data_IF_837354668230
#
_entry.id   IF_837354668230
#
_cell.length_a   1.000
_cell.length_b   1.000
_cell.length_c   1.000
_cell.angle_alpha   90.00
_cell.angle_beta   90.00
_cell.angle_gamma   90.00
#
_symmetry.space_group_name_H-M   'P 1'
#
loop_
_entity.id
_entity.type
_entity.pdbx_description
1 polymer ?
#
# COMPACT_ATOMS: atom_id res chain seq x y z
N UNK A 1 32.11 -14.12 -9.91
CA UNK A 1 30.85 -14.60 -10.57
C UNK A 1 31.14 -14.90 -11.33
N UNK A 2 30.81 -16.05 -11.50
CA UNK A 2 31.08 -17.40 -12.58
C UNK A 2 30.57 -16.01 -14.26
N UNK A 3 31.73 -15.98 -15.25
CA UNK A 3 30.87 -15.63 -16.64
C UNK A 3 29.61 -16.03 -17.40
N UNK A 4 29.46 -17.12 -16.98
CA UNK A 4 28.26 -17.89 -17.29
C UNK A 4 27.10 -17.39 -16.34
N UNK A 5 27.33 -17.45 -15.29
CA UNK A 5 26.09 -17.12 -14.23
C UNK A 5 25.46 -15.53 -14.93
N UNK A 6 26.95 -14.78 -14.91
CA UNK A 6 26.40 -13.43 -14.91
C UNK A 6 25.96 -12.85 -16.32
N UNK A 7 25.69 -13.89 -17.13
CA UNK A 7 24.83 -13.85 -18.69
C UNK A 7 23.59 -14.45 -18.31
N UNK A 8 23.52 -15.29 -18.06
CA UNK A 8 21.85 -15.78 -17.33
C UNK A 8 21.28 -14.82 -16.18
N UNK A 9 21.88 -14.05 -15.50
CA UNK A 9 21.21 -13.15 -14.85
C UNK A 9 20.74 -11.95 -15.96
N UNK A 10 21.40 -11.74 -16.69
CA UNK A 10 21.54 -10.72 -17.95
C UNK A 10 20.33 -10.49 -18.27
N UNK A 11 20.37 -12.10 -18.65
CA UNK A 11 18.79 -12.36 -19.74
C UNK A 11 17.44 -12.75 -19.38
N UNK A 12 18.20 -13.59 -17.75
CA UNK A 12 16.73 -13.27 -16.98
C UNK A 12 15.75 -12.35 -16.51
N UNK A 13 16.70 -10.80 -16.28
CA UNK A 13 16.24 -9.61 -15.89
C UNK A 13 16.49 -8.35 -17.10
N UNK A 14 16.54 -8.97 -18.29
CA UNK A 14 16.67 -8.20 -18.84
C UNK A 14 15.31 -7.73 -19.70
N UNK A 15 14.42 -8.15 -19.44
CA UNK A 15 12.84 -7.90 -19.27
C UNK A 15 12.21 -6.79 -17.99
N UNK A 16 13.12 -6.46 -16.86
CA UNK A 16 12.56 -5.69 -16.02
C UNK A 16 13.29 -4.45 -16.38
N UNK A 17 12.67 -3.34 -16.94
CA UNK A 17 12.81 -1.72 -17.25
C UNK A 17 13.86 -1.10 -15.41
N UNK A 18 14.12 -2.34 -14.67
CA UNK A 18 14.28 -1.48 -13.35
C UNK A 18 16.15 -1.82 -13.20
N UNK A 19 16.57 -0.96 -13.36
CA UNK A 19 18.54 -0.68 -12.62
C UNK A 19 18.57 -0.88 -11.59
N UNK A 20 17.89 0.07 -10.75
CA UNK A 20 17.87 -0.18 -9.07
C UNK A 20 16.92 -0.31 -8.48
N UNK A 21 16.37 -0.40 -7.01
CA UNK A 21 15.50 -0.76 -6.52
C UNK A 21 15.01 1.02 -6.12
N UNK A 22 15.84 1.62 -6.46
CA UNK A 22 15.14 3.07 -6.49
C UNK A 22 13.82 3.44 -7.59
N UNK A 23 14.30 2.73 -9.23
CA UNK A 23 13.55 2.75 -9.96
C UNK A 23 11.68 2.31 -9.81
N UNK A 24 11.90 1.83 -8.18
CA UNK A 24 10.37 1.07 -8.25
C UNK A 24 9.63 2.38 -8.01
N UNK A 25 10.01 3.35 -7.31
CA UNK A 25 9.96 4.21 -6.43
C UNK A 25 9.27 5.83 -7.68
N UNK A 26 9.73 5.63 -8.85
CA UNK A 26 9.74 7.04 -9.62
C UNK A 26 8.46 7.34 -10.03
N UNK A 27 6.95 7.41 -10.10
CA UNK A 27 6.64 8.11 -10.46
C UNK A 27 6.69 8.74 -12.05
N UNK A 28 5.79 8.38 -12.84
CA UNK A 28 5.86 9.41 -13.79
C UNK A 28 5.17 10.20 -13.79
N UNK A 29 6.22 11.21 -14.08
CA UNK A 29 5.66 12.62 -14.09
C UNK A 29 4.54 13.13 -15.18
N UNK A 30 3.48 14.15 -14.60
CA UNK A 30 2.51 14.17 -15.27
C UNK A 30 2.83 14.93 -16.90
N UNK A 31 1.98 14.37 -17.85
CA UNK A 31 2.13 15.12 -19.28
C UNK A 31 2.13 16.86 -18.99
N UNK A 32 2.59 17.78 -19.19
CA UNK A 32 2.40 18.72 -19.16
C UNK A 32 1.89 19.27 -20.25
N UNK A 33 0.72 19.65 -20.99
CA UNK A 33 0.32 20.51 -22.16
C UNK A 33 0.70 21.86 -22.45
N UNK A 34 0.47 22.53 -23.56
CA UNK A 34 1.47 23.32 -23.85
C UNK A 34 1.45 24.55 -23.11
N UNK A 35 0.03 24.85 -22.48
CA UNK A 35 0.06 25.87 -21.35
C UNK A 35 0.68 25.89 -19.94
N UNK A 36 1.31 24.07 -19.35
CA UNK A 36 2.51 23.65 -18.66
C UNK A 36 1.24 23.60 -17.62
N UNK A 37 -0.12 23.33 -17.96
CA UNK A 37 -0.88 22.59 -16.74
C UNK A 37 -0.89 21.28 -17.35
N UNK A 38 -1.15 20.64 -16.62
CA UNK A 38 -1.23 18.30 -16.68
C UNK A 38 -2.42 18.63 -17.51
N UNK A 39 -2.21 17.66 -18.48
CA UNK A 39 -3.20 17.27 -19.77
C UNK A 39 -4.32 16.57 -19.37
N UNK A 40 -5.53 17.27 -18.86
CA UNK A 40 -6.20 16.65 -18.46
C UNK A 40 -6.73 15.51 -19.96
N UNK A 41 -7.41 14.13 -19.27
CA UNK A 41 -7.91 13.36 -20.58
C UNK A 41 -9.01 14.03 -20.96
N UNK A 42 -9.45 14.28 -22.33
CA UNK A 42 -10.27 15.17 -22.97
C UNK A 42 -11.36 14.16 -22.65
N UNK A 43 -12.48 14.79 -22.04
CA UNK A 43 -14.07 14.79 -21.53
C UNK A 43 -14.57 14.02 -23.02
N UNK A 44 -15.04 12.71 -22.10
CA UNK A 44 -15.29 11.88 -23.79
C UNK A 44 -16.81 12.30 -23.20
N UNK A 45 -17.52 12.11 -24.56
CA UNK A 45 -19.43 11.95 -24.56
C UNK A 45 -19.30 10.87 -24.46
N UNK A 46 -20.28 10.41 -24.25
CA UNK A 46 -20.46 9.38 -23.60
C UNK A 46 -22.13 9.49 -23.92
N UNK A 47 -22.68 10.04 -24.38
CA UNK A 47 -23.97 10.49 -24.86
C UNK A 47 -24.52 9.50 -25.97
N UNK A 48 -23.69 9.35 -27.12
CA UNK A 48 -23.79 8.40 -28.54
C UNK A 48 -23.99 6.91 -27.89
N UNK A 49 -23.17 6.49 -26.72
CA UNK A 49 -23.32 5.27 -26.29
C UNK A 49 -24.37 4.78 -25.03
N UNK A 50 -24.86 6.28 -24.28
CA UNK A 50 -26.40 5.79 -23.81
C UNK A 50 -27.48 5.78 -24.69
N UNK A 51 -27.13 6.55 -26.07
CA UNK A 51 -28.11 6.30 -26.46
C UNK A 51 -28.77 5.07 -27.36
N UNK A 52 -27.45 4.13 -27.99
CA UNK A 52 -27.29 2.59 -28.33
C UNK A 52 -27.52 1.67 -26.95
N UNK A 53 -27.50 1.65 -25.97
CA UNK A 53 -28.09 1.23 -24.94
C UNK A 53 -29.87 1.47 -24.75
N UNK A 54 -30.35 2.59 -24.81
CA UNK A 54 -31.30 2.76 -25.12
C UNK A 54 -31.97 1.97 -26.19
N UNK A 55 -32.00 2.20 -27.20
CA UNK A 55 -32.13 1.42 -28.38
C UNK A 55 -32.02 -0.07 -28.24
N UNK A 56 -30.92 -0.44 -27.79
CA UNK A 56 -30.75 -1.81 -27.77
C UNK A 56 -31.17 -2.75 -26.24
N UNK A 57 -31.95 -2.04 -25.41
CA UNK A 57 -32.81 -2.31 -24.54
C UNK A 57 -34.21 -2.39 -25.20
N UNK A 58 -34.88 -3.37 -25.10
CA UNK A 58 -36.39 -3.21 -24.69
C UNK A 58 -36.62 -3.09 -23.39
N UNK A 59 -37.75 -1.83 -23.55
CA UNK A 59 -38.06 -2.02 -22.04
C UNK A 59 -38.74 -2.90 -21.53
N UNK A 60 -37.61 -3.82 -21.07
CA UNK A 60 -37.80 -5.19 -20.29
C UNK A 60 -36.71 -5.08 -19.32
N UNK A 61 -37.45 -3.79 -18.04
CA UNK A 61 -37.01 -4.69 -16.80
C UNK A 61 -38.77 -4.62 -16.73
N UNK A 62 -39.07 -5.74 -17.26
CA UNK A 62 -39.95 -6.78 -16.84
C UNK A 62 -39.21 -7.25 -15.72
N UNK A 63 -39.41 -7.43 -14.17
CA UNK A 63 -39.61 -8.00 -13.23
C UNK A 63 -38.80 -9.27 -13.77
N UNK A 64 -37.77 -10.26 -13.22
CA UNK A 64 -37.29 -10.78 -13.08
C UNK A 64 -38.28 -11.81 -13.12
N UNK A 65 -39.11 -13.51 -13.51
CA UNK A 65 -39.66 -14.28 -12.75
C UNK A 65 -39.28 -14.58 -11.55
N UNK A 66 -40.29 -14.21 -10.48
CA UNK A 66 -39.82 -14.29 -9.12
C UNK A 66 -39.32 -15.78 -9.03
N UNK A 67 -38.08 -16.09 -9.22
CA UNK A 67 -37.50 -17.41 -9.12
C UNK A 67 -37.94 -17.68 -7.48
N UNK A 68 -38.51 -18.51 -7.35
CA UNK A 68 -39.24 -19.61 -6.00
C UNK A 68 -38.07 -19.39 -4.87
N UNK A 69 -38.43 -18.07 -4.05
CA UNK A 69 -37.55 -18.22 -2.84
C UNK A 69 -37.58 -19.21 -2.20
N UNK A 70 -38.46 -20.63 -2.22
CA UNK A 70 -38.64 -21.67 -1.27
C UNK A 70 -37.55 -22.32 -1.75
N UNK A 71 -36.47 -22.13 -2.29
CA UNK A 71 -35.26 -22.94 -1.95
C UNK A 71 -34.30 -22.12 -1.88
N UNK A 72 -34.57 -20.91 -1.22
CA UNK A 72 -33.34 -20.18 -0.27
C UNK A 72 -33.16 -20.29 1.51
N UNK A 73 -32.51 -20.81 2.14
CA UNK A 73 -32.81 -20.56 3.44
C UNK A 73 -32.53 -19.68 4.29
N UNK A 74 -33.51 -18.85 4.51
CA UNK A 74 -33.56 -17.80 5.00
C UNK A 74 -33.23 -17.69 7.07
N UNK A 75 -33.30 -18.78 6.94
CA UNK A 75 -32.96 -19.24 8.65
C UNK A 75 -31.46 -18.49 9.15
N UNK A 76 -30.43 -17.98 8.59
CA UNK A 76 -29.55 -17.07 8.38
C UNK A 76 -29.69 -15.60 8.33
N UNK A 77 -30.78 -15.43 7.96
CA UNK A 77 -30.62 -13.73 7.93
C UNK A 77 -30.73 -13.17 8.87
N UNK A 78 -30.94 -13.06 9.76
CA UNK A 78 -31.20 -12.92 11.22
C UNK A 78 -30.02 -12.72 12.11
N UNK A 79 -29.00 -14.04 11.65
CA UNK A 79 -27.45 -13.53 11.97
C UNK A 79 -26.56 -12.80 11.63
N UNK A 80 -26.63 -12.44 10.50
CA UNK A 80 -26.04 -11.63 10.08
C UNK A 80 -25.99 -9.96 9.44
N UNK A 81 -27.42 -9.97 10.85
CA UNK A 81 -27.99 -8.51 11.35
C UNK A 81 -27.56 -7.94 12.54
N UNK A 82 -27.10 -8.62 13.20
CA UNK A 82 -26.19 -8.61 14.39
C UNK A 82 -25.17 -7.51 14.09
N UNK A 83 -24.32 -7.20 13.28
CA UNK A 83 -23.27 -6.41 12.95
C UNK A 83 -24.02 -5.06 12.16
N UNK A 84 -24.67 -3.96 12.88
CA UNK A 84 -25.15 -2.99 12.08
C UNK A 84 -25.73 -2.91 10.53
N UNK A 85 -26.92 -3.27 10.33
CA UNK A 85 -27.12 -3.24 9.50
C UNK A 85 -26.31 -1.31 9.18
N UNK A 86 -25.58 -1.29 8.21
CA UNK A 86 -25.40 -0.38 7.44
C UNK A 86 -26.20 -0.26 6.49
N UNK A 87 -27.02 0.74 6.57
CA UNK A 87 -28.74 0.62 5.54
C UNK A 87 -27.94 0.56 4.15
N UNK A 88 -28.42 -0.73 3.47
CA UNK A 88 -28.09 -0.51 2.09
C UNK A 88 -28.78 0.43 1.69
N UNK A 89 -28.63 1.66 0.88
CA UNK A 89 -29.37 2.34 0.52
C UNK A 89 -30.32 1.88 -0.33
N UNK A 90 -31.62 1.78 -0.39
CA UNK A 90 -32.94 1.17 -1.15
C UNK A 90 -32.23 2.52 -2.69
N UNK A 91 -31.95 1.90 -3.90
CA UNK A 91 -31.63 2.56 -4.88
C UNK A 91 -32.45 3.76 -5.10
N UNK A 92 -31.84 4.88 -5.27
CA UNK A 92 -32.16 6.31 -5.44
C UNK A 92 -32.23 7.04 -4.01
N UNK A 93 -31.61 6.45 -2.78
CA UNK A 93 -31.06 7.01 -1.95
C UNK A 93 -29.94 7.77 -2.26
N UNK A 94 -29.68 9.33 -2.91
CA UNK A 94 -28.05 9.55 -2.91
C UNK A 94 -27.83 10.01 -1.22
N UNK A 95 -26.97 9.86 -0.14
CA UNK A 95 -26.53 10.74 0.39
C UNK A 95 -25.32 11.56 -0.05
N UNK A 96 -25.58 12.67 -0.01
CA UNK A 96 -24.10 13.25 0.34
C UNK A 96 -23.24 13.48 1.46
N UNK A 97 -22.12 12.57 1.37
CA UNK A 97 -21.58 13.02 2.74
C UNK A 97 -20.63 14.54 1.92
N UNK A 98 -20.73 15.08 3.33
CA UNK A 98 -20.11 16.27 3.61
C UNK A 98 -18.48 16.43 4.28
N UNK A 99 -17.58 16.23 3.77
CA UNK A 99 -16.32 16.26 4.19
C UNK A 99 -15.83 17.80 5.43
N UNK A 100 -16.98 17.34 6.15
CA UNK A 100 -16.94 18.40 7.49
C UNK A 100 -15.55 18.07 7.91
N UNK A 101 -15.26 18.65 9.26
CA UNK A 101 -14.24 18.96 10.15
C UNK A 101 -13.80 18.01 10.77
N UNK A 102 -15.36 17.38 11.47
CA UNK A 102 -15.53 16.53 12.64
C UNK A 102 -15.16 14.77 12.01
N UNK A 103 -15.56 14.98 10.51
CA UNK A 103 -15.05 13.60 9.87
C UNK A 103 -13.90 13.41 8.96
N UNK A 104 -12.87 14.26 9.25
CA UNK A 104 -11.43 14.69 8.99
C UNK A 104 -10.48 14.02 10.13
N UNK A 105 -11.34 14.27 11.31
CA UNK A 105 -10.62 14.17 12.48
C UNK A 105 -10.85 12.62 13.03
N UNK A 106 -12.47 12.18 12.90
CA UNK A 106 -12.12 10.68 12.80
C UNK A 106 -11.70 10.19 11.59
N UNK A 107 -11.51 10.69 10.82
CA UNK A 107 -10.65 9.33 9.58
C UNK A 107 -9.11 9.97 9.72
N UNK A 108 -8.36 10.66 10.70
CA UNK A 108 -7.15 10.93 10.78
C UNK A 108 -7.15 10.15 12.14
N UNK A 109 -7.55 9.77 13.43
CA UNK A 109 -7.78 9.43 14.47
C UNK A 109 -7.77 7.94 13.90
N UNK A 110 -8.98 7.21 13.09
CA UNK A 110 -8.81 5.93 12.71
C UNK A 110 -7.56 5.71 12.02
N UNK A 111 -6.44 6.23 11.12
CA UNK A 111 -5.59 5.76 10.45
C UNK A 111 -4.49 5.84 11.75
N UNK A 112 -4.39 6.75 12.68
CA UNK A 112 -3.70 6.79 14.02
C UNK A 112 -3.71 5.21 14.34
N UNK A 113 -5.25 4.76 14.90
CA UNK A 113 -5.34 4.01 15.49
C UNK A 113 -4.87 2.57 14.96
N UNK A 114 -5.54 2.64 13.09
CA UNK A 114 -5.11 1.20 12.16
C UNK A 114 -3.50 0.88 12.29
N UNK A 115 -3.00 1.94 12.28
CA UNK A 115 -1.40 2.41 12.38
C UNK A 115 -0.56 1.27 13.39
N UNK A 116 -1.47 1.73 14.92
CA UNK A 116 -1.15 1.34 15.84
C UNK A 116 -1.25 -0.29 15.95
N UNK A 117 -2.16 -0.52 15.28
CA UNK A 117 -2.93 -1.86 15.58
C UNK A 117 -1.68 -2.84 14.01
N UNK A 118 -1.90 -2.00 13.02
CA UNK A 118 -0.77 -3.07 12.73
C UNK A 118 0.59 -3.38 12.89
N UNK A 119 0.79 -1.92 13.17
CA UNK A 119 2.38 -2.00 13.82
C UNK A 119 2.49 -3.35 15.13
N UNK A 120 1.87 -3.45 15.87
CA UNK A 120 1.43 -4.35 16.89
C UNK A 120 1.53 -5.85 16.42
N UNK A 121 0.75 -5.74 15.39
CA UNK A 121 0.15 -7.45 14.50
C UNK A 121 1.75 -7.80 13.87
N UNK A 122 2.77 -6.81 13.25
CA UNK A 122 3.52 -7.05 12.92
C UNK A 122 4.73 -7.53 14.01
N UNK A 123 4.83 -7.20 14.56
CA UNK A 123 5.62 -6.88 16.44
C UNK A 123 4.97 -8.39 16.37
N UNK A 124 4.28 -8.74 16.53
CA UNK A 124 3.63 -9.93 16.94
C UNK A 124 3.78 -11.54 16.28
N UNK A 125 3.54 -11.14 14.77
CA UNK A 125 4.00 -12.00 13.39
C UNK A 125 5.52 -12.54 13.95
N UNK A 126 6.23 -11.19 13.77
CA UNK A 126 7.78 -10.99 13.80
C UNK A 126 8.27 -12.18 15.21
N UNK A 127 7.75 -12.19 16.29
CA UNK A 127 7.93 -12.86 17.51
C UNK A 127 7.42 -14.43 17.00
N UNK A 128 5.71 -14.82 16.86
CA UNK A 128 5.76 -16.12 16.90
C UNK A 128 6.77 -16.61 15.64
N UNK A 129 7.30 -15.94 14.35
CA UNK A 129 8.06 -16.16 13.71
C UNK A 129 9.27 -16.41 14.52
N UNK A 130 10.00 -16.05 14.92
CA UNK A 130 11.26 -15.96 15.77
C UNK A 130 11.32 -17.18 16.94
N UNK A 131 9.84 -17.41 17.47
CA UNK A 131 9.71 -18.54 18.37
C UNK A 131 9.05 -20.21 17.60
N UNK A 132 8.83 -20.18 16.44
CA UNK A 132 8.74 -21.17 16.09
C UNK A 132 9.57 -21.66 14.85
N UNK A 133 10.87 -20.85 14.62
CA UNK A 133 11.55 -21.39 13.70
C UNK A 133 13.07 -21.47 14.85
N UNK A 134 14.17 -21.96 15.05
CA UNK A 134 15.56 -21.87 15.72
C UNK A 134 16.26 -21.12 14.41
N UNK A 135 16.70 -20.06 15.30
CA UNK A 135 17.30 -19.13 14.97
C UNK A 135 18.59 -19.63 14.48
N UNK A 136 18.98 -20.34 13.81
CA UNK A 136 20.49 -20.96 13.37
C UNK A 136 21.38 -19.89 12.78
N UNK A 137 21.73 -18.83 14.03
CA UNK A 137 22.76 -17.88 13.47
C UNK A 137 23.74 -17.88 12.65
N UNK A 138 23.54 -18.20 11.21
CA UNK A 138 24.74 -17.90 10.39
C UNK A 138 25.22 -17.05 10.29
N UNK A 139 26.98 -16.98 10.69
CA UNK A 139 27.23 -15.80 11.26
C UNK A 139 27.35 -15.09 9.29
N UNK A 140 27.03 -13.77 9.40
CA UNK A 140 26.89 -13.12 8.21
C UNK A 140 28.89 -13.13 7.63
N UNK A 141 29.14 -13.20 6.55
CA UNK A 141 30.48 -13.23 6.13
C UNK A 141 30.74 -11.31 6.03
N UNK A 142 31.38 -11.34 6.51
CA UNK A 142 31.83 -9.44 6.23
C UNK A 142 33.11 -9.23 4.83
N UNK A 143 31.57 -9.50 3.97
CA UNK A 143 32.27 -9.57 2.54
C UNK A 143 32.02 -7.78 2.34
N UNK A 144 32.98 -7.11 2.01
CA UNK A 144 33.11 -5.93 0.97
C UNK A 144 32.03 -4.32 1.76
N UNK A 145 32.25 -3.85 2.57
CA UNK A 145 32.42 -2.11 2.68
C UNK A 145 33.20 -2.20 2.01
N UNK A 146 32.59 -1.44 0.85
CA UNK A 146 33.34 -0.10 -0.18
C UNK A 146 32.95 0.87 1.08
N UNK A 147 34.07 1.30 1.52
CA UNK A 147 34.09 2.78 2.39
C UNK A 147 34.37 3.95 1.55
N UNK A 148 33.63 4.77 1.10
CA UNK A 148 34.01 5.96 0.39
C UNK A 148 34.58 6.86 1.21
N UNK A 149 35.28 7.67 0.37
CA UNK A 149 36.25 8.40 1.04
C UNK A 149 35.50 9.58 1.54
N UNK A 150 35.78 10.02 2.96
CA UNK A 150 35.38 10.99 3.50
C UNK A 150 35.72 12.11 3.19
N UNK A 151 34.29 12.92 3.14
CA UNK A 151 34.44 14.66 2.43
C UNK A 151 34.54 15.22 3.40
N UNK A 152 35.37 16.07 3.09
CA UNK A 152 36.20 17.37 4.06
C UNK A 152 34.93 18.05 4.97
N UNK A 153 35.35 17.59 5.73
CA UNK A 153 34.00 18.45 7.47
C UNK A 153 33.48 17.64 7.99
N UNK A 154 33.10 16.25 7.81
CA UNK A 154 32.27 15.58 8.39
C UNK A 154 33.36 15.22 10.02
N UNK A 155 32.84 15.56 10.35
CA UNK A 155 33.65 14.28 11.90
C UNK A 155 32.93 13.12 12.22
N UNK A 156 34.01 12.09 12.04
CA UNK A 156 33.69 11.18 11.94
C UNK A 156 32.82 10.76 13.65
N UNK A 157 31.70 10.26 12.89
CA UNK A 157 31.22 9.47 14.34
C UNK A 157 31.84 8.25 14.89
N UNK A 158 32.01 8.86 16.51
CA UNK A 158 32.87 7.75 17.22
C UNK A 158 31.88 6.79 17.46
N UNK A 159 32.78 5.65 17.65
CA UNK A 159 31.49 4.31 17.85
C UNK A 159 30.93 4.77 19.45
N UNK A 160 29.93 4.22 20.04
CA UNK A 160 28.92 5.17 20.92
C UNK A 160 29.91 4.43 22.34
N UNK A 161 30.71 3.06 22.42
CA UNK A 161 31.61 3.19 23.41
C UNK A 161 32.38 3.96 23.49
N UNK A 162 32.81 4.30 22.46
CA UNK A 162 34.52 5.28 22.60
C UNK A 162 33.34 6.89 23.05
N UNK A 163 32.67 7.31 22.61
CA UNK A 163 32.07 8.36 23.41
C UNK A 163 31.96 8.26 24.76
N UNK A 164 30.99 7.29 25.15
CA UNK A 164 30.51 7.21 26.58
C UNK A 164 32.17 6.88 27.61
N UNK A 165 33.23 6.24 26.74
CA UNK A 165 34.83 6.42 27.09
C UNK A 165 35.40 8.02 27.70
N UNK A 166 35.23 8.59 26.36
CA UNK A 166 35.49 10.03 26.58
C UNK A 166 34.97 10.75 27.68
N UNK A 167 33.64 10.95 27.69
CA UNK A 167 32.28 11.20 29.15
C UNK A 167 32.88 11.06 30.20
N UNK A 168 33.51 9.44 30.19
CA UNK A 168 33.85 9.32 32.19
C UNK A 168 35.30 9.51 32.12
N UNK A 169 35.96 9.59 31.26
CA UNK A 169 37.44 9.95 31.57
C UNK A 169 37.16 11.97 31.98
N UNK A 170 36.39 12.72 30.90
CA UNK A 170 36.30 13.95 31.71
C UNK A 170 35.42 14.12 33.52
N UNK A 171 34.64 13.07 33.49
CA UNK A 171 33.97 12.92 34.98
C UNK A 171 34.68 12.46 35.91
N UNK A 172 35.93 11.29 35.89
CA UNK A 172 36.73 11.30 36.73
C UNK A 172 38.26 12.06 36.91
N UNK A 173 39.06 12.77 35.63
CA UNK A 173 39.78 13.20 35.59
C UNK A 173 39.78 14.65 36.42
#
# INVERSE_FOLDING_TARGET
LDPEEAEELRHKYARRQLGSNADRYVEPEPELGSDGEEAKESEVDLSAFLERQRILEPATFSTAPQEDDDDIDHDLDHITSGREAYTRPKKGNVQTIIWDKELEEMKREKDAAEAARDLKERFRAKADKLRQTPTTFKPRKHDNVIVAPPLPGEQVQKAPKEEMQDFLDELLG
#
